data_IF_045469409548
#
_entry.id   IF_045469409548
#
_cell.length_a   1.000
_cell.length_b   1.000
_cell.length_c   1.000
_cell.angle_alpha   90.00
_cell.angle_beta   90.00
_cell.angle_gamma   90.00
#
_symmetry.space_group_name_H-M   'P 1'
#
loop_
_entity.id
_entity.type
_entity.pdbx_description
1 polymer ?
#
# COMPACT_ATOMS: atom_id res chain seq x y z
N UNK A 1 7.68 25.43 13.61
CA UNK A 1 6.63 24.72 12.81
C UNK A 1 6.59 22.90 13.37
N UNK A 2 6.45 23.02 14.57
CA UNK A 2 6.15 21.39 15.37
C UNK A 2 5.12 20.56 14.66
N UNK A 3 5.07 20.75 13.13
CA UNK A 3 4.31 19.60 12.64
C UNK A 3 4.40 18.37 12.19
N UNK A 4 4.45 17.71 13.66
CA UNK A 4 4.84 16.36 14.22
C UNK A 4 3.24 15.39 13.61
N UNK A 5 2.69 15.92 12.09
CA UNK A 5 1.20 15.45 11.63
C UNK A 5 1.74 13.96 11.37
N UNK A 6 1.42 12.51 11.61
CA UNK A 6 1.65 11.26 10.52
C UNK A 6 1.98 11.86 9.07
N UNK A 7 2.84 10.92 8.91
CA UNK A 7 3.11 11.64 7.40
C UNK A 7 2.46 10.08 6.96
N UNK A 8 1.69 9.84 5.90
CA UNK A 8 1.44 8.31 5.17
C UNK A 8 1.56 8.15 3.44
N UNK A 9 2.46 7.22 3.14
CA UNK A 9 2.57 7.06 1.78
C UNK A 9 1.35 6.16 0.85
N UNK A 10 0.51 5.95 1.78
CA UNK A 10 -0.91 5.81 0.91
C UNK A 10 -2.32 6.43 1.00
N UNK A 11 -1.52 7.84 1.92
CA UNK A 11 -2.66 8.62 2.47
C UNK A 11 -1.93 9.86 1.59
N UNK A 12 -2.38 10.93 1.12
CA UNK A 12 -1.64 12.45 1.34
C UNK A 12 -2.59 13.02 1.96
N UNK A 13 -4.15 12.91 2.45
CA UNK A 13 -4.63 13.62 3.27
C UNK A 13 -4.83 12.85 4.33
N UNK A 14 -5.22 13.31 5.40
CA UNK A 14 -5.31 12.66 6.94
C UNK A 14 -7.13 12.61 6.56
N UNK A 15 -7.82 13.08 5.38
CA UNK A 15 -8.81 12.71 5.47
C UNK A 15 -9.11 11.75 4.58
N UNK A 16 -9.43 10.49 5.11
CA UNK A 16 -10.10 9.50 4.24
C UNK A 16 -11.41 9.60 3.85
N UNK A 17 -11.60 10.25 2.34
CA UNK A 17 -12.96 10.49 1.84
C UNK A 17 -12.84 9.07 1.17
N UNK A 18 -13.60 8.55 1.55
CA UNK A 18 -14.24 7.08 1.08
C UNK A 18 -13.29 5.67 0.73
N UNK A 19 -13.08 5.33 1.48
CA UNK A 19 -12.04 3.80 0.93
C UNK A 19 -13.76 2.98 0.45
N UNK A 20 -13.43 1.69 -0.04
CA UNK A 20 -14.34 0.55 -0.44
C UNK A 20 -13.68 -0.08 -0.13
N UNK A 21 -13.78 -1.19 0.92
CA UNK A 21 -13.56 -2.36 0.80
C UNK A 21 -13.52 -3.12 -0.59
N UNK A 22 -13.26 -4.26 -1.15
CA UNK A 22 -13.37 -4.95 -2.04
C UNK A 22 -14.38 -6.20 -1.11
N UNK A 23 -15.54 -6.93 -1.51
CA UNK A 23 -15.87 -8.08 -1.06
C UNK A 23 -15.19 -9.02 -1.20
N UNK A 24 -15.42 -10.06 -0.26
CA UNK A 24 -14.19 -11.38 -0.64
C UNK A 24 -14.31 -12.01 -1.39
N UNK A 25 -16.11 -12.02 -2.33
CA UNK A 25 -15.52 -12.46 -3.17
C UNK A 25 -15.17 -12.06 -4.64
N UNK A 26 -15.11 -10.27 -4.94
CA UNK A 26 -14.21 -9.53 -5.32
C UNK A 26 -12.97 -10.07 -5.28
N UNK A 27 -12.53 -10.08 -4.46
CA UNK A 27 -11.09 -10.34 -4.07
C UNK A 27 -10.55 -11.98 -4.63
N UNK A 28 -11.62 -12.55 -4.22
CA UNK A 28 -10.95 -14.02 -5.23
C UNK A 28 -11.36 -14.04 -6.73
N UNK A 29 -12.19 -13.65 -7.35
CA UNK A 29 -12.54 -13.32 -8.47
C UNK A 29 -11.32 -12.35 -9.59
N UNK A 30 -10.94 -12.10 -8.36
CA UNK A 30 -9.99 -10.92 -9.22
C UNK A 30 -8.56 -11.55 -8.80
N UNK A 31 -8.29 -12.88 -7.97
CA UNK A 31 -7.74 -13.52 -7.80
C UNK A 31 -6.23 -13.55 -6.79
N UNK A 32 -7.06 -11.98 -5.82
CA UNK A 32 -5.86 -11.26 -4.60
C UNK A 32 -5.43 -11.94 -4.13
N UNK A 33 -5.73 -13.21 -3.67
CA UNK A 33 -5.81 -14.18 -2.77
C UNK A 33 -4.13 -15.27 -3.46
N UNK A 34 -4.15 -15.51 -4.78
CA UNK A 34 -3.63 -16.09 -5.12
C UNK A 34 -2.03 -14.72 -5.78
N UNK A 35 -2.31 -13.88 -5.80
CA UNK A 35 -1.67 -12.63 -6.10
C UNK A 35 -0.69 -12.50 -4.47
N UNK A 36 -1.26 -12.30 -3.51
CA UNK A 36 -0.60 -12.65 -2.40
C UNK A 36 0.28 -13.39 -1.80
N UNK A 37 -0.09 -14.81 -2.25
CA UNK A 37 0.38 -15.94 -2.12
C UNK A 37 2.10 -16.54 -3.39
N UNK A 38 1.59 -15.27 -4.13
CA UNK A 38 3.23 -15.35 -4.82
C UNK A 38 3.68 -14.52 -4.86
N UNK A 39 3.52 -13.24 -3.74
CA UNK A 39 4.39 -12.10 -3.29
C UNK A 39 5.12 -12.55 -1.55
N UNK A 40 4.42 -13.06 -1.14
CA UNK A 40 4.92 -14.16 -0.22
C UNK A 40 4.63 -15.22 0.89
N UNK A 41 5.74 -15.87 1.21
CA UNK A 41 5.19 -17.34 2.11
C UNK A 41 4.12 -16.85 3.49
N UNK A 42 4.91 -15.70 3.79
CA UNK A 42 4.09 -15.35 5.24
C UNK A 42 3.28 -15.04 5.21
N UNK A 43 2.10 -15.88 5.69
CA UNK A 43 0.87 -16.02 6.24
C UNK A 43 0.44 -14.24 6.91
N UNK A 44 1.30 -13.50 7.46
CA UNK A 44 1.19 -12.28 8.07
C UNK A 44 1.18 -11.17 7.20
N UNK A 45 2.01 -11.39 6.22
CA UNK A 45 2.54 -10.26 4.96
C UNK A 45 1.56 -10.43 3.93
N UNK A 46 1.02 -11.73 3.12
CA UNK A 46 -0.13 -12.08 2.78
C UNK A 46 -1.24 -11.32 3.36
N UNK A 47 -2.08 -11.49 4.78
CA UNK A 47 -3.00 -10.71 5.15
C UNK A 47 -2.80 -9.29 5.15
N UNK A 48 -1.55 -8.45 5.33
CA UNK A 48 -1.09 -7.44 5.26
C UNK A 48 -1.41 -6.63 3.96
N UNK A 49 -0.62 -7.59 2.94
CA UNK A 49 -0.79 -7.11 1.42
C UNK A 49 -2.36 -6.84 1.22
N UNK A 50 -2.94 -8.49 1.07
CA UNK A 50 -4.43 -8.75 0.87
C UNK A 50 -5.10 -7.62 1.80
N UNK A 51 -4.88 -6.76 3.22
CA UNK A 51 -6.13 -5.41 3.65
C UNK A 51 -5.59 -3.86 2.74
N UNK A 52 -4.27 -3.95 2.38
CA UNK A 52 -4.01 -2.92 1.44
C UNK A 52 -4.73 -2.92 0.25
N UNK A 53 -4.52 -4.24 -0.60
CA UNK A 53 -5.04 -3.75 -2.18
C UNK A 53 -6.57 -4.25 -2.11
N UNK A 54 -7.08 -4.80 -1.18
CA UNK A 54 -8.80 -4.51 -1.14
C UNK A 54 -9.18 -3.29 -1.09
N UNK A 55 -8.07 -2.55 -0.33
CA UNK A 55 -8.86 -1.01 0.04
C UNK A 55 -8.30 -0.60 -1.66
N UNK A 56 -9.45 0.45 -1.82
CA UNK A 56 -9.84 0.60 -2.86
C UNK A 56 -10.16 1.94 -2.76
N UNK A 57 -9.24 3.24 -3.29
CA UNK A 57 -10.10 4.97 -3.26
C UNK A 57 -10.45 5.31 -4.35
N UNK A 58 -11.57 5.88 -3.75
CA UNK A 58 -12.78 6.50 -5.11
C UNK A 58 -12.22 8.07 -5.27
N UNK A 59 -10.92 8.15 -4.59
CA UNK A 59 -10.40 10.04 -5.12
C UNK A 59 -9.30 9.33 -5.96
N UNK A 60 -9.34 10.21 -7.24
CA UNK A 60 -8.56 10.49 -8.41
C UNK A 60 -7.13 10.81 -7.74
N UNK A 61 -7.05 11.92 -7.04
CA UNK A 61 -5.86 12.62 -6.34
C UNK A 61 -5.30 11.44 -5.39
N UNK A 62 -5.82 10.95 -4.65
CA UNK A 62 -5.09 9.44 -3.73
C UNK A 62 -4.70 8.54 -4.70
N UNK A 63 -5.38 8.36 -5.70
CA UNK A 63 -4.71 7.39 -6.46
C UNK A 63 -3.55 7.54 -7.41
N UNK A 64 -3.21 8.86 -7.95
CA UNK A 64 -2.29 9.44 -8.78
C UNK A 64 -1.36 9.44 -7.59
N UNK A 65 -1.31 9.68 -6.82
CA UNK A 65 -0.61 10.04 -5.45
C UNK A 65 0.45 8.59 -5.09
N UNK A 66 -0.46 7.80 -4.67
CA UNK A 66 0.13 6.49 -4.91
C UNK A 66 0.74 6.08 -5.75
N UNK A 67 0.10 6.06 -7.26
CA UNK A 67 1.44 5.75 -8.34
C UNK A 67 2.53 6.44 -8.27
N UNK A 68 2.43 7.89 -8.22
CA UNK A 68 3.87 8.41 -8.44
C UNK A 68 4.90 7.98 -6.81
N UNK A 69 4.39 7.68 -5.75
CA UNK A 69 4.88 7.18 -4.92
C UNK A 69 5.12 5.62 -5.14
N UNK A 70 4.87 4.88 -5.75
CA UNK A 70 4.98 3.48 -6.10
C UNK A 70 6.40 3.61 -7.67
N UNK A 71 6.16 4.65 -8.42
CA UNK A 71 7.02 4.86 -9.38
C UNK A 71 8.24 5.21 -8.59
N UNK A 72 8.66 5.77 -7.47
CA UNK A 72 9.43 6.63 -7.41
C UNK A 72 9.93 5.36 -6.64
N UNK A 73 9.83 4.19 -5.72
CA UNK A 73 10.18 3.42 -5.64
C UNK A 73 10.80 2.42 -6.30
N UNK A 74 10.23 2.71 -7.49
CA UNK A 74 10.66 1.54 -8.36
C UNK A 74 12.08 2.14 -9.56
N UNK A 75 12.25 3.11 -9.62
CA UNK A 75 12.87 4.33 -10.21
C UNK A 75 14.00 4.88 -9.12
N UNK A 76 13.96 4.72 -8.52
CA UNK A 76 14.81 5.13 -7.24
C UNK A 76 15.47 3.73 -6.85
N UNK A 77 16.36 3.64 -6.96
CA UNK A 77 17.10 1.79 -6.37
C UNK A 77 18.10 2.07 -4.85
N UNK A 78 18.08 3.07 -4.84
CA UNK A 78 18.79 4.03 -3.02
C UNK A 78 17.57 4.44 -2.00
N UNK A 79 16.32 4.66 -2.99
CA UNK A 79 15.31 4.57 -1.64
C UNK A 79 14.64 3.59 -1.40
N UNK A 80 14.83 2.39 -2.69
CA UNK A 80 14.60 1.11 -2.11
C UNK A 80 15.40 0.59 -1.33
N UNK A 81 16.74 0.11 -1.53
CA UNK A 81 17.43 0.12 -0.41
C UNK A 81 17.71 0.27 0.93
N UNK A 82 17.60 1.60 1.15
CA UNK A 82 17.49 2.44 2.81
C UNK A 82 16.20 2.03 3.22
N UNK A 83 15.20 2.17 2.29
CA UNK A 83 13.48 1.11 3.08
C UNK A 83 13.91 -0.21 3.40
N UNK A 84 14.51 -1.01 3.06
CA UNK A 84 15.16 -2.31 3.48
C UNK A 84 15.41 -1.82 4.51
N UNK A 85 16.59 -1.33 4.30
CA UNK A 85 17.41 -1.42 5.66
C UNK A 85 16.93 -0.42 6.81
N UNK A 86 15.85 -0.11 6.83
CA UNK A 86 14.99 0.91 7.78
C UNK A 86 14.32 -0.03 8.17
N UNK A 87 13.65 -0.94 7.48
CA UNK A 87 12.92 -2.27 8.17
C UNK A 87 13.45 -2.96 9.09
N UNK A 88 14.20 -3.64 8.61
CA UNK A 88 14.99 -4.76 8.79
C UNK A 88 15.68 -4.25 10.36
N UNK A 89 15.90 -3.03 10.78
CA UNK A 89 16.47 -2.55 11.97
C UNK A 89 15.23 -2.18 13.02
N UNK A 90 13.89 -2.78 12.82
CA UNK A 90 12.06 -2.97 13.49
C UNK A 90 12.03 -3.81 13.74
#
# INVERSE_FOLDING_TARGET
>A
MNDNKPFSLLYPDSDSEGYRKLTESACHDLALDVLCAELTENQKEQNMIMNVISKMTASKETAEYRKQIFKDILDLPELRKKMSELFDKI
#
